data_IF_585924961699
#
_entry.id   IF_585924961699
#
_cell.length_a   1.000
_cell.length_b   1.000
_cell.length_c   1.000
_cell.angle_alpha   90.00
_cell.angle_beta   90.00
_cell.angle_gamma   90.00
#
_symmetry.space_group_name_H-M   'P 1'
#
loop_
_entity.id
_entity.type
_entity.pdbx_description
1 polymer ?
#
# COMPACT_ATOMS: atom_id res chain seq x y z
N UNK A 1 -1.52 20.06 6.54
CA UNK A 1 -2.13 18.47 6.80
C UNK A 1 -1.21 18.30 5.28
N UNK A 2 -0.06 17.13 5.76
CA UNK A 2 0.11 16.70 4.67
C UNK A 2 -1.01 15.94 3.72
N UNK A 3 -1.02 15.60 2.59
CA UNK A 3 -1.65 15.06 1.32
C UNK A 3 -1.29 13.47 1.78
N UNK A 4 -2.20 12.25 1.99
CA UNK A 4 -1.44 10.91 2.75
C UNK A 4 -2.82 10.01 1.48
N UNK A 5 -1.73 9.29 1.03
CA UNK A 5 -2.76 8.08 -0.10
C UNK A 5 -2.77 6.93 0.93
N UNK A 6 -4.00 6.13 0.80
CA UNK A 6 -4.23 5.03 1.83
C UNK A 6 -4.37 3.77 0.49
N UNK A 7 -3.17 2.68 0.50
CA UNK A 7 -3.17 1.94 -0.22
C UNK A 7 -3.93 0.56 0.41
N UNK A 8 -4.91 -0.07 -0.08
CA UNK A 8 -5.67 -1.29 0.79
C UNK A 8 -5.02 -2.37 -0.45
N UNK A 9 -4.78 -3.69 0.19
CA UNK A 9 -4.25 -4.50 -0.47
C UNK A 9 -4.73 -6.28 -0.02
N UNK A 10 -4.50 -7.18 -0.63
CA UNK A 10 -5.04 -8.61 0.59
C UNK A 10 -3.37 -9.05 0.20
N UNK A 11 -2.61 -8.50 1.69
CA UNK A 11 -1.33 -9.12 1.77
C UNK A 11 -1.19 -10.72 1.90
N UNK A 12 -1.92 -11.45 1.89
CA UNK A 12 -1.96 -13.08 1.99
C UNK A 12 -2.18 -13.31 0.43
N UNK A 13 -1.97 -12.75 -0.71
CA UNK A 13 -1.44 -12.80 -2.10
C UNK A 13 -0.94 -12.08 -2.85
N UNK A 14 -0.76 -10.86 -2.36
CA UNK A 14 -0.54 -9.42 -3.00
C UNK A 14 0.57 -8.77 -2.18
N UNK A 15 1.32 -9.28 -1.28
CA UNK A 15 1.94 -8.38 -0.41
C UNK A 15 3.31 -7.70 -1.54
N UNK A 16 3.94 -8.69 -2.12
CA UNK A 16 5.06 -8.18 -2.98
C UNK A 16 4.62 -6.86 -3.92
N UNK A 17 3.08 -7.01 -4.32
CA UNK A 17 2.53 -6.31 -5.48
C UNK A 17 2.39 -4.64 -4.70
N UNK A 18 1.83 -5.06 -3.13
CA UNK A 18 1.49 -4.00 -2.63
C UNK A 18 2.81 -2.84 -2.46
N UNK A 19 3.73 -3.13 -1.81
CA UNK A 19 5.17 -2.97 -1.45
C UNK A 19 5.98 -2.10 -2.70
N UNK A 20 5.53 -2.91 -4.09
CA UNK A 20 6.56 -2.17 -5.16
C UNK A 20 5.37 -1.33 -5.74
N UNK A 21 3.86 -1.11 -5.29
CA UNK A 21 3.17 -0.17 -5.95
C UNK A 21 3.52 1.04 -4.80
N UNK A 22 3.44 0.74 -3.39
CA UNK A 22 3.85 2.10 -1.91
C UNK A 22 4.87 2.56 -2.63
N UNK A 23 5.84 2.02 -2.90
CA UNK A 23 7.53 2.18 -3.22
C UNK A 23 7.74 3.39 -4.60
N UNK A 24 6.66 3.03 -5.95
CA UNK A 24 6.34 3.85 -6.91
C UNK A 24 5.52 5.01 -6.47
N UNK A 25 4.73 4.83 -5.34
CA UNK A 25 4.06 6.10 -4.86
C UNK A 25 4.48 7.00 -4.30
N UNK A 26 5.47 6.82 -3.45
CA UNK A 26 6.03 7.18 -2.79
C UNK A 26 7.87 8.10 -3.45
N UNK A 27 8.30 7.20 -4.57
CA UNK A 27 9.43 7.76 -5.52
C UNK A 27 8.30 8.90 -6.51
N UNK A 28 7.11 9.34 -5.77
CA UNK A 28 6.38 10.47 -6.45
C UNK A 28 6.35 12.01 -5.56
N UNK A 29 7.32 10.98 -3.86
CA UNK A 29 6.98 12.49 -3.20
C UNK A 29 5.66 12.11 -2.38
N UNK A 30 4.77 11.23 -2.68
CA UNK A 30 3.61 10.60 -1.52
C UNK A 30 3.76 10.71 -0.51
N UNK A 31 3.14 10.60 0.51
CA UNK A 31 3.11 9.80 1.71
C UNK A 31 1.87 8.61 1.82
N UNK A 32 2.39 7.13 1.70
CA UNK A 32 1.24 6.03 1.87
C UNK A 32 1.71 5.47 3.21
N UNK A 33 0.12 5.03 3.27
CA UNK A 33 0.08 4.41 4.07
C UNK A 33 -0.74 2.81 4.11
N UNK A 34 -0.25 1.79 4.08
CA UNK A 34 -0.77 0.52 3.99
C UNK A 34 -1.95 -0.14 4.28
N UNK A 35 -3.17 -0.65 4.38
CA UNK A 35 -4.13 -1.66 4.92
C UNK A 35 -4.58 -2.69 4.37
N UNK A 36 -3.67 -3.70 5.06
CA UNK A 36 -4.10 -4.80 4.91
C UNK A 36 -5.38 -5.32 5.23
N UNK A 37 -6.26 -5.76 3.93
CA UNK A 37 -7.38 -6.62 3.67
C UNK A 37 -7.80 -8.07 3.59
N UNK A 38 -6.54 -8.58 3.72
CA UNK A 38 -6.64 -10.07 3.59
C UNK A 38 -7.67 -10.52 4.28
N UNK A 39 -8.14 -11.92 3.45
CA UNK A 39 -9.03 -12.39 4.01
C UNK A 39 -8.29 -13.79 5.05
N UNK A 40 -8.01 -14.25 6.08
CA UNK A 40 -7.90 -15.38 6.78
C UNK A 40 -8.69 -16.63 6.58
N UNK A 41 -8.55 -17.55 5.54
CA UNK A 41 -9.36 -18.55 5.67
C UNK A 41 -8.76 -19.54 6.31
#
# INVERSE_FOLDING_TARGET
MEKTVLLIATFDTKEDEALFLKAKIESEGIRVVLMDAGILA
#
